data_IF_702477530957
#
_entry.id   IF_702477530957
#
_cell.length_a   1.000
_cell.length_b   1.000
_cell.length_c   1.000
_cell.angle_alpha   90.00
_cell.angle_beta   90.00
_cell.angle_gamma   90.00
#
_symmetry.space_group_name_H-M   'P 1'
#
loop_
_entity.id
_entity.type
_entity.pdbx_description
1 polymer ?
#
# COMPACT_ATOMS: atom_id res chain seq x y z
N UNK A 1 22.47 -10.43 -5.98
CA UNK A 1 22.85 -9.36 -4.83
C UNK A 1 21.85 -9.32 -3.72
N UNK A 2 22.15 -9.29 -2.53
CA UNK A 2 21.27 -8.72 -1.52
C UNK A 2 20.72 -8.24 -1.42
N UNK A 3 19.34 -7.79 -1.31
CA UNK A 3 18.77 -6.82 -0.93
C UNK A 3 19.28 -6.13 0.33
N UNK A 4 19.13 -4.60 0.43
CA UNK A 4 19.47 -3.59 1.03
C UNK A 4 19.01 -3.68 2.34
N UNK A 5 20.36 -3.77 3.68
CA UNK A 5 19.52 -4.17 5.24
C UNK A 5 19.26 -2.98 5.85
N UNK A 6 18.51 -2.88 6.40
CA UNK A 6 17.97 -1.69 6.83
C UNK A 6 17.61 -1.52 8.63
N UNK A 7 17.97 -1.05 9.24
CA UNK A 7 18.07 -1.79 11.06
C UNK A 7 16.60 -1.22 11.19
N UNK A 8 16.22 -1.80 12.24
CA UNK A 8 14.81 -1.03 12.73
C UNK A 8 14.97 0.23 13.28
N UNK A 9 14.39 1.21 13.18
CA UNK A 9 14.32 2.83 14.10
C UNK A 9 13.04 3.04 14.91
N UNK A 10 13.20 3.76 15.56
CA UNK A 10 12.43 4.13 16.35
C UNK A 10 12.20 5.36 15.91
N UNK A 11 11.05 6.34 16.08
CA UNK A 11 10.82 7.76 15.40
C UNK A 11 9.64 8.27 16.36
N UNK A 12 10.00 9.65 16.90
CA UNK A 12 8.68 10.71 17.72
C UNK A 12 8.28 11.48 16.84
N UNK A 13 8.82 11.61 15.55
CA UNK A 13 8.04 12.58 14.62
C UNK A 13 7.57 11.78 13.46
N UNK A 14 6.38 11.61 13.32
CA UNK A 14 5.24 11.65 12.08
C UNK A 14 5.95 11.25 10.70
N UNK A 15 6.41 13.01 10.09
CA UNK A 15 7.09 13.03 8.94
C UNK A 15 8.80 12.39 9.08
N UNK A 16 9.46 12.10 10.17
CA UNK A 16 10.62 11.24 10.26
C UNK A 16 10.46 9.78 10.05
N UNK A 17 9.28 9.43 10.43
CA UNK A 17 8.49 8.08 10.17
C UNK A 17 8.48 7.75 8.66
N UNK A 18 7.56 8.34 8.24
CA UNK A 18 7.15 8.45 6.56
C UNK A 18 8.40 8.46 5.90
N UNK A 19 8.83 9.74 6.13
CA UNK A 19 10.51 9.82 5.48
C UNK A 19 11.29 8.44 5.61
N UNK A 20 11.24 7.64 6.82
CA UNK A 20 11.80 6.45 6.54
C UNK A 20 11.13 5.32 6.22
N UNK A 21 10.15 4.93 6.26
CA UNK A 21 9.13 4.47 5.49
C UNK A 21 9.37 4.28 3.43
N UNK A 22 9.39 5.41 3.23
CA UNK A 22 9.41 6.23 1.86
C UNK A 22 10.83 5.18 1.91
N UNK A 23 12.25 5.94 1.81
CA UNK A 23 13.44 5.32 2.08
C UNK A 23 13.17 3.49 1.68
N UNK A 24 12.74 2.85 2.63
CA UNK A 24 12.90 1.59 2.65
C UNK A 24 11.53 1.10 1.85
N UNK A 25 10.91 1.65 1.45
CA UNK A 25 9.78 0.56 0.39
C UNK A 25 10.67 1.48 -0.93
N UNK A 26 11.29 2.47 -1.58
CA UNK A 26 11.73 2.63 -2.68
C UNK A 26 12.79 2.27 -3.15
N UNK A 27 14.11 1.72 -1.83
CA UNK A 27 15.40 0.82 -2.13
C UNK A 27 14.64 -0.77 -2.13
N UNK A 28 13.64 -1.44 -1.77
CA UNK A 28 13.09 -2.87 -1.49
C UNK A 28 12.62 -2.67 -3.24
N UNK A 29 11.85 -1.91 -3.89
CA UNK A 29 10.90 -1.24 -5.32
C UNK A 29 12.43 -1.52 -6.25
N UNK A 30 13.02 -0.85 -5.95
CA UNK A 30 14.35 -0.46 -7.02
C UNK A 30 14.99 -2.06 -7.20
N UNK A 31 15.33 -2.33 -6.26
CA UNK A 31 16.22 -3.55 -6.50
C UNK A 31 15.34 -4.74 -6.95
N UNK A 32 13.82 -4.65 -6.99
CA UNK A 32 12.91 -6.17 -7.44
C UNK A 32 13.34 -5.29 -9.28
N UNK A 33 13.21 -3.75 -9.20
CA UNK A 33 12.88 -3.52 -10.76
C UNK A 33 14.54 -3.56 -11.35
N UNK A 34 15.29 -3.48 -10.78
CA UNK A 34 16.88 -3.45 -11.24
C UNK A 34 17.34 -5.21 -11.83
N UNK A 35 17.00 -6.11 -10.68
CA UNK A 35 16.79 -7.54 -10.54
C UNK A 35 16.07 -7.89 -11.99
N UNK A 36 15.18 -7.73 -11.69
CA UNK A 36 14.13 -7.91 -13.48
C UNK A 36 14.55 -7.16 -14.36
N UNK A 37 15.01 -6.30 -14.42
CA UNK A 37 15.36 -5.73 -15.40
C UNK A 37 16.94 -6.53 -15.87
N UNK A 38 17.62 -7.23 -15.54
CA UNK A 38 19.13 -8.07 -15.30
C UNK A 38 17.61 -9.27 -16.04
N UNK A 39 17.30 -9.94 -15.12
CA UNK A 39 16.11 -10.96 -15.88
C UNK A 39 15.85 -10.92 -17.19
N UNK A 40 15.58 -9.92 -17.49
CA UNK A 40 14.97 -9.75 -18.71
C UNK A 40 15.58 -9.92 -19.57
N UNK A 41 17.03 -9.17 -19.21
CA UNK A 41 17.97 -8.85 -20.53
C UNK A 41 18.89 -10.34 -20.57
N UNK A 42 19.05 -10.92 -19.42
CA UNK A 42 19.93 -12.11 -19.86
C UNK A 42 20.55 -13.05 -18.68
N UNK A 43 20.09 -12.00 -17.99
CA UNK A 43 21.34 -12.96 -17.05
C UNK A 43 20.50 -14.12 -15.58
N UNK A 44 21.23 -14.92 -15.46
CA UNK A 44 21.16 -16.01 -14.72
C UNK A 44 21.42 -15.96 -13.00
N UNK A 45 20.37 -15.81 -12.36
CA UNK A 45 20.40 -15.95 -10.98
C UNK A 45 20.71 -17.00 -10.51
N UNK A 46 21.62 -17.52 -9.53
CA UNK A 46 22.18 -18.41 -8.62
C UNK A 46 20.95 -18.74 -7.22
N UNK A 47 20.55 -17.53 -6.77
CA UNK A 47 19.87 -17.39 -5.83
C UNK A 47 18.11 -16.44 -6.03
N UNK A 48 17.39 -16.61 -5.09
CA UNK A 48 16.27 -15.95 -5.50
C UNK A 48 16.26 -14.36 -4.70
N UNK A 49 16.05 -13.42 -5.91
CA UNK A 49 15.49 -12.19 -5.18
C UNK A 49 14.25 -11.81 -4.40
N UNK A 50 14.92 -11.07 -3.39
CA UNK A 50 13.76 -11.28 -2.30
C UNK A 50 13.54 -9.87 -1.87
N UNK A 51 13.04 -8.55 -1.42
CA UNK A 51 12.32 -7.68 -0.97
C UNK A 51 11.02 -7.94 -0.16
N UNK A 52 11.14 -7.02 0.87
CA UNK A 52 10.03 -6.97 1.57
C UNK A 52 9.41 -5.41 2.09
N UNK A 53 8.04 -5.56 2.10
CA UNK A 53 7.80 -4.51 2.91
C UNK A 53 8.32 -3.90 4.23
N UNK A 54 8.29 -2.67 4.33
CA UNK A 54 8.49 -1.51 5.93
C UNK A 54 6.79 -2.49 6.56
N UNK A 55 7.37 -2.15 7.89
CA UNK A 55 6.50 -2.20 8.64
C UNK A 55 6.45 -1.35 9.73
N UNK A 56 5.07 -0.84 10.43
CA UNK A 56 5.12 0.15 11.40
C UNK A 56 4.64 -0.71 12.17
N UNK A 57 5.09 -0.34 13.84
CA UNK A 57 5.09 -1.22 14.95
C UNK A 57 4.69 0.40 16.09
N UNK A 58 3.93 0.16 17.31
CA UNK A 58 3.32 1.04 17.99
C UNK A 58 3.11 -0.71 19.44
N UNK A 59 4.27 0.11 20.39
CA UNK A 59 4.00 -0.39 21.59
C UNK A 59 3.58 0.28 22.83
N UNK A 60 2.46 -0.07 23.46
CA UNK A 60 1.34 1.00 24.45
C UNK A 60 1.45 0.05 25.46
N UNK A 61 2.15 -0.12 27.33
CA UNK A 61 1.62 -0.41 28.31
C UNK A 61 0.65 -0.06 29.04
N UNK A 62 -0.17 0.92 28.40
CA UNK A 62 -1.09 2.10 29.47
C UNK A 62 -2.81 1.71 28.79
N UNK A 63 -3.48 1.56 29.46
CA UNK A 63 -5.23 1.37 28.89
C UNK A 63 -5.30 2.92 28.52
N UNK A 64 -4.33 3.80 29.31
CA UNK A 64 -4.94 5.36 29.19
C UNK A 64 -4.99 5.96 27.75
N UNK A 65 -6.22 6.41 27.50
CA UNK A 65 -6.89 6.73 26.22
C UNK A 65 -6.86 8.29 26.56
N UNK A 66 -5.46 9.15 25.53
CA UNK A 66 -5.48 10.54 25.21
C UNK A 66 -6.97 10.87 25.46
N UNK A 67 -7.93 12.00 25.94
CA UNK A 67 -8.87 12.55 25.27
C UNK A 67 -8.67 13.16 23.60
N UNK A 68 -9.29 12.31 22.66
CA UNK A 68 -9.76 12.07 21.63
C UNK A 68 -10.89 12.07 20.99
N UNK A 69 -11.38 13.41 20.71
CA UNK A 69 -13.04 13.22 19.86
C UNK A 69 -12.81 12.29 18.75
N UNK A 70 -12.11 11.61 18.21
CA UNK A 70 -11.83 10.88 17.21
C UNK A 70 -12.35 9.22 17.11
N UNK A 71 -12.94 8.94 16.43
CA UNK A 71 -13.15 7.15 16.49
C UNK A 71 -12.23 6.69 15.40
N UNK A 72 -11.08 7.16 15.58
CA UNK A 72 -9.86 6.66 14.77
C UNK A 72 -8.35 7.43 15.48
N UNK A 73 -7.66 6.35 14.96
CA UNK A 73 -6.49 7.19 15.72
C UNK A 73 -5.31 6.85 16.94
N UNK A 74 -6.12 6.03 17.25
CA UNK A 74 -5.49 4.95 18.27
C UNK A 74 -6.10 3.43 18.90
N UNK A 75 -4.74 2.45 19.84
CA UNK A 75 -5.26 0.86 19.66
C UNK A 75 -5.94 0.47 21.08
N UNK A 76 -6.44 -0.08 21.31
CA UNK A 76 -7.72 -0.42 21.91
C UNK A 76 -7.13 -0.54 23.33
N UNK A 77 -5.77 -1.32 23.70
CA UNK A 77 -5.39 -0.94 24.90
C UNK A 77 -3.77 -1.64 25.08
N UNK A 78 -3.24 -2.32 26.52
CA UNK A 78 -1.64 -2.87 26.11
C UNK A 78 -1.34 -3.40 25.48
N UNK A 79 0.02 -3.77 24.73
CA UNK A 79 0.70 -4.29 24.05
C UNK A 79 0.97 -4.19 23.07
N UNK A 80 1.39 -5.14 21.92
CA UNK A 80 2.01 -4.53 20.67
C UNK A 80 1.48 -4.86 19.52
N UNK A 81 0.81 -3.65 18.69
CA UNK A 81 0.47 -3.62 17.21
C UNK A 81 1.71 -3.45 16.35
N UNK A 82 1.16 -4.36 15.18
CA UNK A 82 2.16 -3.81 13.62
C UNK A 82 1.11 -4.07 12.35
N UNK A 83 1.52 -3.26 10.92
CA UNK A 83 1.33 -3.53 10.04
C UNK A 83 2.30 -3.35 9.04
N UNK A 84 2.40 -3.91 8.14
CA UNK A 84 2.47 -3.92 6.74
C UNK A 84 2.34 -2.98 5.97
N UNK A 85 2.94 -1.71 5.48
CA UNK A 85 2.95 -0.53 4.81
C UNK A 85 3.44 -1.00 3.43
N UNK A 86 2.62 -0.41 2.00
CA UNK A 86 3.04 -0.26 0.57
C UNK A 86 2.49 1.05 -0.05
N UNK A 87 2.90 1.12 -0.97
CA UNK A 87 2.51 2.87 -1.85
C UNK A 87 2.49 3.64 -0.56
N UNK A 88 3.90 4.33 0.39
CA UNK A 88 3.26 5.34 1.07
C UNK A 88 3.92 6.49 -0.28
N UNK A 89 4.08 6.40 -1.42
CA UNK A 89 3.97 7.75 -2.52
C UNK A 89 2.13 8.23 -2.22
N UNK A 90 1.07 7.06 -2.74
CA UNK A 90 -0.02 6.65 -2.79
C UNK A 90 -0.67 7.49 -1.13
N UNK A 91 -0.31 7.08 -0.29
CA UNK A 91 -0.88 7.12 1.62
C UNK A 91 -0.19 7.82 2.01
N UNK A 92 0.57 9.09 1.55
CA UNK A 92 1.67 9.33 2.35
C UNK A 92 0.59 10.52 3.17
N UNK A 93 -0.42 11.13 3.15
CA UNK A 93 -1.27 11.94 3.63
C UNK A 93 -1.99 11.01 5.04
N UNK A 94 -2.28 10.17 4.68
CA UNK A 94 -3.37 9.27 5.56
C UNK A 94 -2.28 8.50 6.48
N UNK A 95 -0.78 8.33 5.80
CA UNK A 95 0.21 7.77 6.74
C UNK A 95 0.72 8.80 7.76
N UNK A 96 0.72 9.68 7.57
CA UNK A 96 1.40 10.96 7.99
C UNK A 96 0.35 11.27 9.11
N UNK A 97 -0.65 11.69 8.58
CA UNK A 97 -1.96 11.60 10.12
C UNK A 97 -2.44 10.75 11.11
N UNK A 98 -2.13 9.20 10.50
CA UNK A 98 -2.06 8.32 11.26
C UNK A 98 -0.86 8.10 12.12
N UNK A 99 0.07 8.58 11.54
CA UNK A 99 1.57 8.31 12.50
C UNK A 99 1.14 9.90 13.99
N UNK A 100 0.86 10.89 13.10
CA UNK A 100 0.65 12.07 14.50
C UNK A 100 -0.46 11.66 15.37
N UNK A 101 -1.36 11.47 15.13
CA UNK A 101 -2.76 10.44 15.73
C UNK A 101 -1.80 9.62 17.10
N UNK A 102 -1.14 8.77 16.48
CA UNK A 102 -0.83 7.45 17.20
C UNK A 102 0.32 7.73 18.23
N UNK A 103 1.13 8.99 17.97
CA UNK A 103 2.09 9.59 18.53
C UNK A 103 1.49 10.50 19.88
N UNK A 104 0.60 11.07 19.19
CA UNK A 104 0.05 12.25 20.43
C UNK A 104 -1.23 11.51 20.87
N UNK A 105 -1.56 10.57 20.71
CA UNK A 105 -2.89 9.64 21.98
C UNK A 105 -1.98 8.41 22.64
N UNK A 106 -0.85 8.15 22.80
CA UNK A 106 -0.01 7.35 23.12
C UNK A 106 1.04 7.64 23.97
N UNK A 107 1.82 8.65 23.29
CA UNK A 107 3.17 9.47 23.74
C UNK A 107 4.57 8.30 23.98
N UNK A 108 4.12 7.60 22.82
CA UNK A 108 5.43 6.45 22.63
C UNK A 108 6.02 6.46 20.88
N UNK A 109 7.05 6.20 21.17
CA UNK A 109 7.66 6.22 19.83
C UNK A 109 7.28 4.89 18.73
N UNK A 110 7.29 5.36 17.51
CA UNK A 110 6.73 4.39 16.71
C UNK A 110 7.94 3.82 16.07
N UNK A 111 7.81 2.26 16.23
CA UNK A 111 9.31 1.83 15.54
C UNK A 111 8.82 0.99 13.76
N UNK A 112 9.92 1.36 13.04
CA UNK A 112 9.58 1.11 11.43
C UNK A 112 11.07 0.77 11.01
N UNK A 113 10.49 -0.66 10.60
CA UNK A 113 11.77 -1.45 9.64
C UNK A 113 11.33 -2.69 8.44
N UNK A 114 12.08 -3.19 8.27
CA UNK A 114 11.67 -4.48 7.08
C UNK A 114 10.94 -5.43 7.44
N UNK A 115 9.50 -5.85 6.99
CA UNK A 115 9.01 -6.77 7.50
C UNK A 115 9.54 -8.40 7.16
N UNK A 116 8.70 -9.07 7.63
CA UNK A 116 8.60 -10.44 7.01
C UNK A 116 7.85 -10.82 5.26
N UNK A 117 7.25 -10.27 5.26
CA UNK A 117 6.27 -10.31 4.06
C UNK A 117 7.16 -9.69 2.75
N UNK A 118 6.74 -10.67 1.74
CA UNK A 118 7.53 -10.58 0.44
C UNK A 118 7.20 -9.36 -0.31
N UNK A 119 7.10 -8.84 -0.66
CA UNK A 119 6.91 -8.00 -2.34
C UNK A 119 6.66 -8.78 -3.87
N UNK A 120 5.84 -9.02 -3.96
CA UNK A 120 5.63 -9.61 -5.00
C UNK A 120 6.03 -9.02 -5.98
N UNK A 121 6.75 -9.56 -7.17
CA UNK A 121 7.44 -8.85 -8.23
C UNK A 121 6.23 -8.12 -8.98
N UNK A 122 4.97 -8.58 -9.17
CA UNK A 122 4.06 -7.98 -9.96
C UNK A 122 3.51 -6.90 -9.49
N UNK A 123 4.12 -6.46 -7.88
CA UNK A 123 3.66 -4.87 -7.73
C UNK A 123 4.62 -4.35 -7.94
N UNK A 124 5.70 -4.25 -7.53
CA UNK A 124 6.66 -3.78 -7.97
C UNK A 124 6.83 -2.61 -9.80
N UNK A 125 6.10 -3.49 -10.03
CA UNK A 125 5.43 -2.46 -11.82
C UNK A 125 5.10 -1.71 -11.82
N UNK A 126 5.55 -0.36 -12.41
CA UNK A 126 4.43 0.60 -12.88
C UNK A 126 3.09 0.61 -13.71
N UNK A 127 2.44 1.55 -14.12
CA UNK A 127 1.29 0.81 -14.36
C UNK A 127 1.14 0.44 -15.97
N UNK A 128 1.77 0.59 -16.84
CA UNK A 128 2.24 0.90 -18.00
C UNK A 128 2.87 -0.68 -18.43
N UNK A 129 3.73 -1.13 -17.49
CA UNK A 129 4.71 -2.67 -17.60
C UNK A 129 4.34 -3.52 -17.53
N UNK A 130 4.36 -4.60 -18.55
CA UNK A 130 3.37 -5.70 -18.55
C UNK A 130 5.11 -7.08 -18.44
N UNK A 131 5.10 -7.66 -17.93
CA UNK A 131 6.31 -8.73 -18.16
C UNK A 131 5.93 -10.06 -18.96
N UNK A 132 4.92 -10.08 -18.87
CA UNK A 132 4.15 -11.49 -19.53
C UNK A 132 4.34 -11.29 -21.27
N UNK A 133 4.23 -10.47 -21.72
CA UNK A 133 4.24 -10.13 -23.21
C UNK A 133 5.85 -10.26 -23.56
N UNK A 134 6.97 -9.66 -22.72
CA UNK A 134 8.54 -9.92 -23.01
C UNK A 134 9.39 -11.01 -22.70
N UNK A 135 8.63 -12.02 -22.07
CA UNK A 135 9.50 -12.81 -21.43
C UNK A 135 9.62 -14.71 -22.62
N UNK A 136 10.39 -15.34 -22.86
CA UNK A 136 10.29 -16.55 -23.40
C UNK A 136 9.72 -17.64 -22.52
N UNK A 137 8.91 -18.38 -22.80
CA UNK A 137 8.02 -19.47 -21.66
C UNK A 137 9.01 -19.94 -21.23
N UNK A 138 10.24 -20.22 -20.93
CA UNK A 138 11.28 -20.98 -20.73
C UNK A 138 11.39 -19.75 -18.88
N UNK A 139 11.69 -18.89 -19.48
CA UNK A 139 11.90 -17.59 -18.38
C UNK A 139 10.84 -17.35 -17.54
N UNK A 140 9.13 -17.46 -17.95
CA UNK A 140 8.48 -17.14 -17.26
C UNK A 140 8.59 -18.37 -16.22
N UNK A 141 8.58 -19.80 -16.70
CA UNK A 141 8.65 -20.68 -15.70
C UNK A 141 9.74 -20.34 -14.52
N UNK A 142 11.09 -19.56 -14.78
CA UNK A 142 12.04 -19.22 -13.86
C UNK A 142 11.72 -18.04 -13.15
N UNK A 143 11.08 -17.16 -13.34
CA UNK A 143 10.36 -15.94 -12.42
C UNK A 143 9.63 -16.75 -10.98
N UNK A 144 9.04 -17.88 -11.56
CA UNK A 144 8.32 -18.13 -10.19
C UNK A 144 9.42 -19.02 -8.72
N UNK A 145 10.04 -19.39 -9.16
CA UNK A 145 11.57 -19.50 -8.55
C UNK A 145 12.29 -18.64 -8.09
N UNK A 146 12.69 -17.94 -8.81
CA UNK A 146 13.16 -16.58 -8.84
C UNK A 146 12.37 -15.64 -7.89
N UNK A 147 11.61 -15.26 -8.30
CA UNK A 147 11.11 -14.08 -7.51
C UNK A 147 9.83 -14.32 -6.28
N UNK A 148 9.35 -13.57 -5.84
CA UNK A 148 8.15 -13.63 -5.05
C UNK A 148 6.75 -13.33 -6.40
N UNK A 149 5.86 -14.26 -5.95
CA UNK A 149 4.47 -14.22 -6.09
C UNK A 149 3.62 -13.92 -5.50
N UNK A 150 2.13 -13.13 -5.86
CA UNK A 150 0.70 -13.09 -5.17
C UNK A 150 0.30 -14.43 -4.71
N UNK A 151 -0.20 -14.38 -3.26
CA UNK A 151 -0.49 -15.36 -2.92
C UNK A 151 -1.46 -14.96 -2.54
N UNK A 152 -3.07 -15.40 -3.22
CA UNK A 152 -4.33 -15.64 -3.13
C UNK A 152 -4.51 -15.91 -1.26
N UNK A 153 -4.17 -17.28 -0.54
CA UNK A 153 -4.65 -17.45 0.05
C UNK A 153 -3.97 -16.89 1.29
N UNK A 154 -2.91 -15.80 1.52
CA UNK A 154 -2.07 -14.86 2.02
C UNK A 154 -3.20 -13.77 2.19
N UNK A 155 -3.67 -13.41 1.38
CA UNK A 155 -4.49 -12.17 1.20
C UNK A 155 -5.87 -12.11 1.65
N UNK A 156 -6.48 -12.27 2.81
CA UNK A 156 -7.60 -12.70 3.61
C UNK A 156 -7.61 -10.63 4.22
N UNK A 157 -9.41 -10.75 4.46
CA UNK A 157 -10.19 -10.09 4.59
C UNK A 157 -10.35 -10.03 5.97
N UNK A 158 -9.62 -10.84 7.02
CA UNK A 158 -9.56 -11.22 8.62
C UNK A 158 -9.74 -10.13 9.51
N UNK A 159 -8.78 -9.65 9.52
CA UNK A 159 -8.87 -8.70 10.74
C UNK A 159 -9.88 -7.36 9.94
N UNK A 160 -10.26 -6.78 9.13
CA UNK A 160 -11.08 -5.85 8.43
C UNK A 160 -12.41 -6.87 8.67
N UNK A 161 -12.95 -8.06 8.63
CA UNK A 161 -13.87 -8.45 9.16
C UNK A 161 -13.89 -9.16 10.47
N UNK A 162 -13.47 -8.78 11.44
CA UNK A 162 -13.22 -8.75 12.79
C UNK A 162 -12.62 -10.42 12.89
N UNK A 163 -12.70 -11.38 12.23
CA UNK A 163 -12.13 -12.63 12.11
C UNK A 163 -11.06 -13.11 12.60
N UNK A 164 -10.03 -12.11 12.55
CA UNK A 164 -8.37 -12.79 12.56
C UNK A 164 -7.98 -13.27 13.70
N UNK A 165 -7.92 -14.63 13.83
CA UNK A 165 -7.40 -15.15 15.26
C UNK A 165 -5.53 -14.62 15.54
N UNK A 166 -5.57 -14.54 16.58
CA UNK A 166 -4.03 -14.07 16.52
C UNK A 166 -2.91 -15.61 17.14
N UNK A 167 -2.44 -15.52 16.05
CA UNK A 167 -1.32 -17.09 16.22
C UNK A 167 -0.52 -16.47 16.85
N UNK A 168 0.03 -17.72 18.32
CA UNK A 168 1.17 -17.88 18.59
C UNK A 168 2.06 -16.30 19.25
N UNK A 169 1.45 -15.75 19.38
CA UNK A 169 1.51 -14.46 20.39
C UNK A 169 2.27 -13.41 19.75
N UNK A 170 2.14 -12.84 18.29
CA UNK A 170 1.93 -12.32 17.20
C UNK A 170 2.14 -10.95 17.75
N UNK A 171 2.19 -9.85 17.46
CA UNK A 171 1.47 -8.21 17.65
C UNK A 171 0.29 -8.52 16.94
N UNK A 172 -0.77 -7.31 17.31
CA UNK A 172 -1.90 -7.16 16.68
C UNK A 172 -1.76 -6.74 15.45
N UNK A 173 -2.88 -6.20 15.09
CA UNK A 173 -2.89 -5.66 13.49
C UNK A 173 -3.45 -4.67 14.08
N UNK A 174 -2.18 -3.33 13.29
CA UNK A 174 -2.68 -1.92 13.92
C UNK A 174 -3.18 -1.01 12.19
N UNK A 175 -3.59 -1.95 11.67
CA UNK A 175 -4.54 -1.24 10.27
C UNK A 175 -5.21 -2.38 10.07
N UNK A 176 -6.35 -2.13 9.60
CA UNK A 176 -7.30 -3.45 8.77
C UNK A 176 -7.09 -4.10 7.74
N UNK A 177 -5.71 -3.66 6.98
CA UNK A 177 -5.30 -4.20 5.34
C UNK A 177 -3.78 -4.16 5.65
N UNK A 178 -3.15 -5.55 5.55
CA UNK A 178 -1.78 -5.54 5.05
C UNK A 178 -1.32 -4.67 3.71
N UNK A 179 0.39 -4.60 3.64
CA UNK A 179 0.62 -4.60 2.63
C UNK A 179 0.18 -4.85 1.01
N UNK A 180 0.19 -5.86 1.42
CA UNK A 180 0.05 -7.32 0.38
C UNK A 180 -1.62 -7.62 -0.38
N UNK A 181 -2.36 -7.44 0.47
CA UNK A 181 -3.72 -7.26 0.23
C UNK A 181 -4.15 -5.96 -0.29
N UNK A 182 -3.32 -4.78 -0.01
CA UNK A 182 -3.59 -3.49 -0.15
C UNK A 182 -2.84 -3.78 -1.82
N UNK A 183 -2.06 -3.84 -2.11
CA UNK A 183 -1.30 -4.01 -3.51
C UNK A 183 -2.33 -4.51 -4.50
N UNK A 184 -2.99 -5.73 -4.14
CA UNK A 184 -3.50 -6.66 -4.71
C UNK A 184 -5.23 -5.80 -4.81
N UNK A 185 -5.20 -5.07 -3.82
CA UNK A 185 -6.59 -4.57 -4.10
C UNK A 185 -6.69 -3.31 -5.25
N UNK A 186 -5.28 -2.11 -5.24
CA UNK A 186 -5.16 -1.38 -5.86
C UNK A 186 -5.15 -1.95 -7.38
N UNK A 187 -4.02 -2.63 -7.57
CA UNK A 187 -4.58 -3.58 -8.82
C UNK A 187 -5.53 -4.05 -9.35
N UNK A 188 -6.55 -4.92 -8.35
CA UNK A 188 -7.93 -5.54 -8.74
C UNK A 188 -8.90 -3.78 -8.89
N UNK A 189 -8.78 -2.89 -8.11
CA UNK A 189 -9.57 -1.19 -8.70
C UNK A 189 -9.27 -0.81 -9.84
N UNK A 190 -8.13 -0.82 -10.48
CA UNK A 190 -7.67 0.05 -11.71
C UNK A 190 -8.07 -1.26 -13.00
N UNK A 191 -7.94 -2.79 -12.37
CA UNK A 191 -8.54 -3.74 -13.38
C UNK A 191 -10.78 -3.58 -13.80
N UNK A 192 -10.87 -2.98 -12.85
CA UNK A 192 -12.41 -2.72 -12.76
C UNK A 192 -12.74 -1.82 -13.01
N UNK A 193 -12.08 -0.35 -12.44
CA UNK A 193 -12.47 0.80 -13.08
C UNK A 193 -12.35 1.56 -14.01
N UNK A 194 -10.89 0.99 -14.54
CA UNK A 194 -10.04 1.31 -15.41
C UNK A 194 -9.12 2.63 -15.73
N UNK A 195 -9.28 2.93 -13.92
CA UNK A 195 -9.01 4.27 -13.71
C UNK A 195 -7.87 4.10 -12.42
N UNK A 196 -7.04 5.00 -12.35
CA UNK A 196 -5.54 4.81 -11.73
C UNK A 196 -6.14 4.99 -10.20
N UNK A 197 -6.01 4.37 -9.23
CA UNK A 197 -5.99 4.63 -7.97
C UNK A 197 -5.92 6.06 -7.13
N UNK A 198 -4.99 6.66 -8.19
CA UNK A 198 -4.59 8.09 -7.57
C UNK A 198 -6.00 9.06 -7.26
N UNK A 199 -6.88 8.65 -8.46
CA UNK A 199 -7.87 9.48 -8.53
C UNK A 199 -8.70 9.10 -7.91
N UNK A 200 -8.81 8.25 -6.98
CA UNK A 200 -10.26 7.94 -6.02
C UNK A 200 -10.25 8.96 -5.08
N UNK A 201 -11.71 9.68 -5.02
CA UNK A 201 -12.05 10.50 -4.01
C UNK A 201 -12.36 10.01 -2.43
N UNK A 202 -12.38 10.61 -1.66
CA UNK A 202 -12.90 10.06 -0.25
C UNK A 202 -14.18 9.96 -0.34
N UNK A 203 -15.24 10.55 -1.03
CA UNK A 203 -16.82 10.82 -1.14
C UNK A 203 -17.12 9.98 -2.63
N UNK A 204 -17.86 8.29 -2.41
CA UNK A 204 -18.00 7.66 -3.58
C UNK A 204 -19.35 7.28 -3.59
N UNK A 205 -19.56 7.26 -4.61
CA UNK A 205 -21.16 6.72 -5.18
C UNK A 205 -21.37 5.53 -6.05
N UNK A 206 -22.39 4.50 -5.18
CA UNK A 206 -22.22 3.60 -6.66
C UNK A 206 -23.56 3.46 -6.86
N UNK A 207 -23.77 3.40 -8.15
CA UNK A 207 -25.03 3.27 -9.15
C UNK A 207 -25.40 1.74 -10.14
N UNK A 208 -26.31 1.68 -9.82
CA UNK A 208 -26.52 0.30 -10.79
C UNK A 208 -27.43 0.09 -12.04
N UNK A 209 -27.24 2.12 -12.63
CA UNK A 209 -27.29 2.25 -13.95
C UNK A 209 -27.00 2.65 -14.39
N UNK A 210 -26.81 2.68 -15.81
CA UNK A 210 -25.83 3.82 -16.88
C UNK A 210 -26.32 5.22 -16.72
N UNK A 211 -27.51 4.89 -16.69
CA UNK A 211 -28.04 6.27 -16.66
C UNK A 211 -27.80 7.58 -15.70
N UNK A 212 -27.02 6.95 -15.00
CA UNK A 212 -26.95 7.74 -13.81
C UNK A 212 -25.29 8.20 -14.01
N UNK A 213 -24.41 7.56 -14.40
CA UNK A 213 -23.31 7.83 -14.92
C UNK A 213 -22.92 8.75 -15.94
N UNK A 214 -24.38 9.06 -17.20
CA UNK A 214 -24.18 9.52 -18.06
C UNK A 214 -24.27 11.36 -17.43
N UNK A 215 -25.25 11.20 -16.57
CA UNK A 215 -25.63 12.52 -16.28
C UNK A 215 -24.77 12.80 -15.15
N UNK A 216 -23.85 12.00 -14.53
CA UNK A 216 -22.62 12.32 -13.70
C UNK A 216 -21.49 12.88 -14.78
N UNK A 217 -21.15 12.63 -15.98
CA UNK A 217 -20.22 12.91 -16.72
C UNK A 217 -20.93 14.20 -17.10
N UNK A 218 -21.99 14.44 -17.61
CA UNK A 218 -22.46 15.54 -17.58
C UNK A 218 -22.59 17.40 -16.99
N UNK A 219 -22.86 16.54 -15.76
CA UNK A 219 -23.19 17.55 -14.85
C UNK A 219 -21.10 17.95 -14.16
N UNK A 220 -20.13 16.77 -14.55
CA UNK A 220 -18.89 16.53 -14.56
C UNK A 220 -18.11 17.97 -15.67
N UNK A 221 -18.50 17.77 -16.79
CA UNK A 221 -18.03 18.64 -17.69
C UNK A 221 -18.72 20.29 -17.96
N UNK A 222 -19.98 19.98 -17.36
CA UNK A 222 -20.48 21.60 -17.10
C UNK A 222 -19.65 22.36 -16.10
N UNK A 223 -19.26 20.95 -14.92
CA UNK A 223 -18.74 22.18 -13.44
C UNK A 223 -16.81 22.39 -14.47
N UNK A 224 -16.59 22.04 -15.17
CA UNK A 224 -15.12 21.85 -15.39
C UNK A 224 -15.13 23.32 -16.65
N UNK A 225 -16.96 23.43 -17.05
CA UNK A 225 -16.04 24.74 -17.86
C UNK A 225 -16.69 26.03 -17.18
N UNK A 226 -16.89 25.76 -15.93
CA UNK A 226 -17.56 27.28 -14.96
C UNK A 226 -15.58 27.79 -14.59
N UNK A 227 -15.51 28.99 -15.06
CA UNK A 227 -14.22 29.71 -13.97
C UNK A 227 -13.93 29.51 -12.52
N UNK A 228 -15.65 29.92 -12.04
CA UNK A 228 -15.60 29.66 -10.52
C UNK A 228 -15.82 28.15 -9.60
N UNK A 229 -15.15 27.08 -10.77
CA UNK A 229 -15.47 25.64 -10.21
C UNK A 229 -14.69 25.54 -9.27
N UNK A 230 -14.80 24.61 -7.71
CA UNK A 230 -14.28 24.04 -7.18
C UNK A 230 -13.31 23.31 -7.05
N UNK A 231 -13.82 22.09 -8.04
CA UNK A 231 -12.95 21.19 -8.57
C UNK A 231 -12.41 21.37 -9.70
N UNK A 232 -11.29 21.01 -9.91
CA UNK A 232 -9.69 21.24 -11.09
C UNK A 232 -9.93 20.59 -11.45
N UNK A 233 -10.50 19.13 -11.57
CA UNK A 233 -10.20 17.62 -12.60
C UNK A 233 -11.56 17.23 -12.66
N UNK A 234 -12.00 16.25 -13.90
CA UNK A 234 -12.83 15.59 -13.93
C UNK A 234 -12.02 13.99 -14.81
N UNK A 235 -12.07 13.00 -13.68
CA UNK A 235 -10.86 11.82 -14.54
C UNK A 235 -11.86 11.11 -15.07
N UNK A 236 -12.16 10.91 -16.28
CA UNK A 236 -13.36 9.28 -16.62
C UNK A 236 -12.21 8.40 -16.78
N UNK A 237 -12.90 6.76 -16.90
CA UNK A 237 -12.68 6.43 -17.47
C UNK A 237 -11.36 5.59 -18.52
N UNK A 238 -9.95 5.23 -17.88
CA UNK A 238 -9.04 5.19 -18.86
C UNK A 238 -8.30 6.54 -18.59
N UNK A 239 -8.27 7.23 -17.75
CA UNK A 239 -7.56 8.47 -17.01
C UNK A 239 -7.41 9.31 -18.33
N UNK A 240 -8.47 9.58 -18.59
CA UNK A 240 -9.29 10.73 -19.67
C UNK A 240 -9.20 11.90 -18.72
N UNK A 241 -8.47 13.17 -18.55
CA UNK A 241 -8.64 13.81 -17.60
C UNK A 241 -9.15 15.34 -18.24
N UNK A 242 -10.04 15.96 -18.04
CA UNK A 242 -11.07 17.11 -18.38
C UNK A 242 -10.80 17.98 -17.92
#
# INVERSE_FOLDING_TARGET
>A
MAAPKFPTQRFDQAEAALAYVNQLYDAQIAHLREALQRFVAGETFRHPVRAKYPFVRIHTDTVARADSRLSYGFVAGPGTYETTLTRPDLFADYYREQFALLLGNHGVSLEVGLGADPIPIHFSLGEHQHLEGSLSPDRRLLLSDLFDLPDLASMDDGIANGTYDRRGGAPRPLALFTAPRVDYSLHRLRHYTGTSPEHFQNFVLFTNYQFYIDEFIKLGREAMSKADCEYSAFVEPGNVVT
#
